data_IF_128164920025
#
_entry.id   IF_128164920025
#
_cell.length_a   1.000
_cell.length_b   1.000
_cell.length_c   1.000
_cell.angle_alpha   90.00
_cell.angle_beta   90.00
_cell.angle_gamma   90.00
#
_symmetry.space_group_name_H-M   'P 1'
#
loop_
_entity.id
_entity.type
_entity.pdbx_description
1 polymer ?
#
# COMPACT_ATOMS: atom_id res chain seq x y z
N UNK A 1 7.85 -2.71 -11.33
CA UNK A 1 9.21 -1.27 -10.18
C UNK A 1 8.64 -2.05 -8.80
N UNK A 2 10.05 -2.54 -7.99
CA UNK A 2 9.95 -3.51 -6.76
C UNK A 2 9.54 -2.22 -5.52
N UNK A 3 8.70 -2.34 -4.89
CA UNK A 3 8.64 -1.72 -3.68
C UNK A 3 9.24 -2.26 -2.83
N UNK A 4 10.56 -1.60 -1.90
CA UNK A 4 10.49 -2.50 -0.89
C UNK A 4 10.40 -1.62 0.99
N UNK A 5 8.82 -1.02 0.84
CA UNK A 5 8.27 -0.44 2.23
C UNK A 5 7.64 -1.18 2.43
N UNK A 6 7.40 -2.59 2.35
CA UNK A 6 6.30 -3.69 2.87
C UNK A 6 7.17 -4.35 3.98
N UNK A 7 6.14 -4.84 4.49
CA UNK A 7 6.41 -5.93 5.88
C UNK A 7 6.44 -7.23 5.06
N UNK A 8 8.02 -7.75 6.17
CA UNK A 8 8.30 -8.92 5.42
C UNK A 8 7.70 -9.86 5.99
N UNK A 9 7.40 -11.26 5.15
CA UNK A 9 6.68 -11.93 5.42
C UNK A 9 7.03 -13.59 5.24
N UNK A 10 6.39 -14.65 6.48
CA UNK A 10 6.60 -16.10 5.99
C UNK A 10 6.27 -16.83 4.39
N UNK A 11 6.40 -18.13 4.36
CA UNK A 11 5.24 -18.72 3.06
C UNK A 11 3.98 -18.57 3.14
N UNK A 12 3.32 -18.07 4.25
CA UNK A 12 2.09 -18.00 4.51
C UNK A 12 1.30 -16.73 4.28
N UNK A 13 1.81 -15.61 3.81
CA UNK A 13 1.83 -14.48 3.77
C UNK A 13 1.71 -13.94 5.19
N UNK A 14 2.10 -14.20 6.33
CA UNK A 14 1.91 -13.81 7.39
C UNK A 14 3.35 -13.05 7.99
N UNK A 15 2.96 -11.48 8.51
CA UNK A 15 4.30 -11.20 8.94
C UNK A 15 4.85 -11.52 10.08
N UNK A 16 6.29 -11.73 9.64
CA UNK A 16 7.53 -12.03 11.18
C UNK A 16 7.58 -11.05 11.85
N UNK A 17 7.16 -9.86 11.56
CA UNK A 17 7.34 -9.34 13.18
C UNK A 17 6.15 -8.10 13.09
N UNK A 18 6.00 -7.68 14.09
CA UNK A 18 4.18 -7.44 14.26
C UNK A 18 4.60 -5.65 14.01
N UNK A 19 3.57 -5.42 12.50
CA UNK A 19 4.09 -3.70 12.13
C UNK A 19 3.61 -2.55 12.90
N UNK A 20 3.19 -2.80 13.91
CA UNK A 20 2.95 -1.25 15.05
C UNK A 20 3.55 -1.61 16.42
N UNK A 21 4.31 -2.74 16.86
CA UNK A 21 5.04 -2.80 18.19
C UNK A 21 6.34 -4.04 17.70
N UNK A 22 6.52 -4.11 16.72
CA UNK A 22 7.81 -5.18 16.57
C UNK A 22 7.71 -6.10 17.50
N UNK A 23 7.00 -6.37 17.88
CA UNK A 23 6.81 -8.03 18.26
C UNK A 23 7.06 -9.55 17.31
N UNK A 24 8.26 -10.14 17.46
CA UNK A 24 8.23 -11.21 16.64
C UNK A 24 7.85 -12.44 17.29
N UNK A 25 7.21 -12.98 18.24
CA UNK A 25 6.82 -13.89 19.21
C UNK A 25 5.60 -14.33 18.84
N UNK A 26 5.29 -15.34 18.16
CA UNK A 26 3.81 -15.27 17.64
C UNK A 26 4.05 -16.78 17.92
N UNK A 27 2.70 -17.52 18.77
CA UNK A 27 2.05 -18.83 18.46
C UNK A 27 1.91 -19.23 17.21
N UNK A 28 2.09 -20.48 16.45
CA UNK A 28 1.61 -20.80 14.94
C UNK A 28 0.31 -20.45 14.65
N UNK A 29 -0.52 -20.45 15.59
CA UNK A 29 -1.69 -20.58 15.30
C UNK A 29 -2.13 -18.88 15.30
N UNK A 30 -1.47 -17.74 15.66
CA UNK A 30 -1.82 -16.67 15.81
C UNK A 30 -2.13 -15.96 15.03
N UNK A 31 -3.04 -15.56 15.04
CA UNK A 31 -3.87 -14.37 13.70
C UNK A 31 -3.51 -13.17 14.23
N UNK A 32 -3.49 -12.31 15.24
CA UNK A 32 -3.05 -11.49 16.08
C UNK A 32 -2.00 -11.12 16.71
N UNK A 33 -1.39 -10.13 17.03
CA UNK A 33 -0.35 -9.61 17.86
C UNK A 33 -0.34 -9.66 19.15
N UNK A 34 0.25 -10.71 20.12
CA UNK A 34 0.09 -11.11 21.68
C UNK A 34 0.29 -9.35 22.38
N UNK A 35 0.76 -8.74 22.00
CA UNK A 35 1.04 -7.14 22.69
C UNK A 35 0.23 -6.12 22.26
N UNK A 36 -0.42 -5.41 21.24
CA UNK A 36 -1.47 -4.85 20.63
C UNK A 36 -2.34 -5.37 19.63
N UNK A 37 -2.27 -6.42 19.69
CA UNK A 37 -4.13 -6.76 19.11
C UNK A 37 -3.83 -6.45 17.23
N UNK A 38 -2.83 -6.01 16.45
CA UNK A 38 -3.17 -5.87 14.85
C UNK A 38 -3.11 -7.53 14.91
N UNK A 39 -3.81 -7.25 13.36
CA UNK A 39 -3.21 -8.90 12.90
C UNK A 39 -2.19 -8.45 12.15
N UNK A 40 -1.84 -10.06 11.62
CA UNK A 40 -0.41 -10.50 11.04
C UNK A 40 -0.37 -10.45 9.79
N UNK A 41 -1.60 -10.53 9.36
CA UNK A 41 -2.02 -10.52 7.90
C UNK A 41 -2.39 -9.36 7.09
N UNK A 42 -2.21 -9.29 5.83
CA UNK A 42 -2.33 -7.95 4.95
C UNK A 42 -3.81 -8.56 4.30
N UNK A 43 -4.63 -9.13 5.29
CA UNK A 43 -6.33 -8.94 4.76
C UNK A 43 -7.24 -8.12 3.60
N UNK A 44 -7.30 -8.08 2.77
CA UNK A 44 -8.55 -6.84 2.40
C UNK A 44 -9.62 -6.96 2.83
N UNK A 45 -10.46 -5.69 2.88
CA UNK A 45 -11.66 -5.65 3.15
C UNK A 45 -12.79 -6.61 2.51
N UNK A 46 -12.72 -7.35 1.95
CA UNK A 46 -12.89 -8.69 0.86
C UNK A 46 -14.29 -7.78 0.59
N UNK A 47 -15.54 -8.83 0.16
CA UNK A 47 -16.79 -8.38 -0.71
C UNK A 47 -17.67 -9.28 -0.01
N UNK A 48 -18.99 -9.13 -0.13
CA UNK A 48 -19.90 -9.98 0.33
C UNK A 48 -20.69 -10.35 -0.50
N UNK A 49 -20.25 -11.85 -0.80
CA UNK A 49 -20.80 -12.78 -1.81
C UNK A 49 -22.30 -13.42 -1.73
N UNK A 50 -23.35 -13.15 -2.70
CA UNK A 50 -23.98 -13.70 -2.55
C UNK A 50 -24.67 -15.02 -3.94
N UNK A 51 -25.29 -16.02 -3.20
CA UNK A 51 -25.90 -17.30 -3.93
C UNK A 51 -27.12 -16.88 -5.11
N UNK A 52 -27.15 -17.88 -6.42
CA UNK A 52 -27.97 -17.31 -7.52
C UNK A 52 -29.00 -16.93 -7.06
N UNK A 53 -29.64 -17.20 -5.83
CA UNK A 53 -30.94 -16.42 -5.55
C UNK A 53 -31.06 -15.31 -4.91
N UNK A 54 -29.60 -14.49 -4.88
CA UNK A 54 -29.41 -13.10 -4.42
C UNK A 54 -29.48 -12.81 -3.17
N UNK A 55 -29.34 -14.43 -1.96
CA UNK A 55 -29.03 -14.45 -0.78
C UNK A 55 -27.47 -14.42 -0.45
N UNK A 56 -27.51 -13.57 0.75
CA UNK A 56 -26.05 -13.63 1.45
C UNK A 56 -25.65 -14.92 1.87
N UNK A 57 -24.62 -15.48 1.09
CA UNK A 57 -23.52 -16.66 1.49
C UNK A 57 -22.49 -16.13 2.36
N UNK A 58 -21.15 -15.77 1.96
CA UNK A 58 -20.49 -15.38 2.71
C UNK A 58 -19.76 -14.18 2.15
N UNK A 59 -18.93 -13.31 3.20
CA UNK A 59 -17.62 -12.32 3.44
C UNK A 59 -16.48 -13.18 3.32
N UNK A 60 -16.27 -12.30 1.59
CA UNK A 60 -14.61 -13.07 1.14
C UNK A 60 -13.81 -12.30 0.98
N UNK A 61 -12.35 -12.60 2.15
CA UNK A 61 -11.79 -11.71 2.54
C UNK A 61 -10.17 -12.57 1.80
N UNK A 62 -9.02 -11.65 1.35
CA UNK A 62 -8.12 -12.47 0.66
C UNK A 62 -6.38 -12.00 1.68
N UNK A 63 -5.32 -12.76 1.63
CA UNK A 63 -4.51 -12.78 2.42
C UNK A 63 -3.77 -12.41 0.80
N UNK A 64 -2.87 -11.21 0.98
CA UNK A 64 -1.78 -10.06 0.40
C UNK A 64 -0.88 -10.03 0.92
N UNK A 65 0.48 -9.48 0.27
CA UNK A 65 1.86 -9.66 0.24
C UNK A 65 1.64 -8.25 1.34
N UNK A 66 2.85 -8.30 2.00
CA UNK A 66 3.53 -7.12 2.73
C UNK A 66 3.26 -5.51 2.30
N UNK A 67 3.91 -5.42 1.05
CA UNK A 67 3.63 -4.19 0.69
C UNK A 67 2.37 -3.32 -0.41
N UNK A 68 1.18 -4.45 -0.49
CA UNK A 68 0.33 -4.50 -1.27
C UNK A 68 -1.10 -3.45 -0.29
N UNK A 69 -1.31 -2.52 -1.02
CA UNK A 69 -1.94 -1.62 -0.48
C UNK A 69 -3.46 -1.86 -0.85
N UNK A 70 -3.63 -2.76 -2.14
CA UNK A 70 -5.05 -3.19 -2.82
C UNK A 70 -5.14 -4.85 -3.16
N UNK A 71 -5.46 -5.47 -3.14
CA UNK A 71 -6.21 -6.84 -2.99
C UNK A 71 -5.88 -6.89 -4.78
N UNK A 72 -4.60 -7.73 -4.88
CA UNK A 72 -4.73 -7.89 -6.43
C UNK A 72 -5.94 -9.05 -6.97
N UNK A 73 -6.94 -9.44 -5.90
CA UNK A 73 -7.90 -10.33 -6.59
C UNK A 73 -9.21 -9.46 -6.91
N UNK A 74 -9.60 -8.64 -5.79
CA UNK A 74 -10.95 -8.13 -5.26
C UNK A 74 -10.35 -6.49 -5.80
N UNK A 75 -9.52 -6.04 -5.60
CA UNK A 75 -9.13 -4.51 -5.56
C UNK A 75 -9.62 -3.42 -4.52
N UNK A 76 -10.23 -4.13 -3.64
CA UNK A 76 -10.64 -3.91 -2.00
C UNK A 76 -9.13 -3.04 -1.40
N UNK A 77 -9.10 -2.03 -0.84
CA UNK A 77 -7.94 -1.80 0.21
C UNK A 77 -8.01 -2.91 1.42
N UNK A 78 -6.21 -2.88 1.68
CA UNK A 78 -6.07 -4.08 2.31
C UNK A 78 -6.02 -3.49 3.99
N UNK A 79 -5.27 -4.08 4.65
CA UNK A 79 -5.73 -3.81 6.11
C UNK A 79 -4.38 -3.25 6.44
N UNK A 80 -3.27 -3.58 6.09
CA UNK A 80 -1.85 -2.51 6.28
C UNK A 80 -2.17 -1.07 5.40
N UNK A 81 -2.79 -0.90 4.66
CA UNK A 81 -2.86 0.44 3.59
C UNK A 81 -3.70 1.27 5.07
N UNK A 82 -5.19 0.60 5.32
CA UNK A 82 -6.14 1.49 6.17
C UNK A 82 -5.92 1.71 7.34
N UNK A 83 -5.15 0.86 7.83
CA UNK A 83 -4.35 1.24 9.14
C UNK A 83 -3.12 2.16 9.55
N UNK A 84 -2.91 2.48 7.74
CA UNK A 84 -1.73 3.64 7.24
C UNK A 84 -0.28 3.18 7.91
N UNK A 85 -0.14 1.94 8.02
CA UNK A 85 1.22 0.76 7.82
C UNK A 85 1.84 1.06 6.26
N UNK A 86 1.33 1.39 5.65
CA UNK A 86 1.17 1.41 4.32
C UNK A 86 1.13 2.50 3.82
N UNK A 87 1.50 4.12 3.58
CA UNK A 87 1.33 5.38 2.77
C UNK A 87 0.85 4.93 1.85
N UNK A 88 -0.22 6.25 0.99
CA UNK A 88 -0.53 5.95 -0.46
C UNK A 88 0.67 6.10 -0.62
N UNK A 89 0.87 5.40 -2.29
CA UNK A 89 1.53 5.11 -3.76
C UNK A 89 1.97 6.58 -3.94
N UNK A 90 1.42 7.85 -4.17
CA UNK A 90 2.08 8.96 -4.76
C UNK A 90 2.92 9.38 -3.76
N UNK A 91 2.47 9.27 -2.18
CA UNK A 91 3.51 10.00 -1.41
C UNK A 91 4.87 8.93 -0.94
N UNK A 92 4.64 7.99 -1.73
CA UNK A 92 6.40 7.43 -1.43
C UNK A 92 6.59 7.23 -2.61
N UNK A 93 6.09 7.85 -3.99
CA UNK A 93 6.93 7.82 -4.73
C UNK A 93 7.57 8.94 -5.14
N UNK A 94 7.48 9.89 -4.39
CA UNK A 94 8.40 11.35 -4.40
C UNK A 94 9.84 10.47 -4.24
N UNK A 95 9.71 10.01 -2.84
CA UNK A 95 11.13 9.62 -1.87
C UNK A 95 11.70 8.51 -2.47
N UNK A 96 10.95 7.60 -3.52
CA UNK A 96 11.58 6.65 -4.40
C UNK A 96 12.35 7.22 -5.40
N UNK A 97 11.83 8.29 -6.57
CA UNK A 97 12.26 8.98 -7.58
C UNK A 97 13.31 9.55 -7.20
N UNK A 98 13.23 10.05 -6.03
CA UNK A 98 14.61 11.07 -5.63
C UNK A 98 15.58 9.95 -5.30
N UNK A 99 15.54 9.13 -4.40
CA UNK A 99 16.78 7.58 -4.24
C UNK A 99 16.88 7.27 -5.65
N UNK A 100 16.13 7.47 -6.50
CA UNK A 100 16.31 6.26 -7.79
C UNK A 100 17.28 7.02 -8.65
N UNK A 101 17.16 8.75 -8.71
CA UNK A 101 17.81 9.80 -9.60
C UNK A 101 19.11 9.79 -8.92
N UNK A 102 19.36 10.04 -7.40
CA UNK A 102 20.67 9.92 -6.64
C UNK A 102 20.80 8.70 -6.87
N UNK A 103 21.18 7.79 -7.05
CA UNK A 103 21.66 6.57 -7.38
C UNK A 103 21.98 6.09 -8.57
N UNK A 104 21.25 6.88 -9.78
CA UNK A 104 21.59 7.22 -11.56
C UNK A 104 21.65 8.21 -12.26
N UNK A 105 22.23 8.76 -11.61
CA UNK A 105 22.38 10.31 -12.07
C UNK A 105 22.25 10.41 -13.76
N UNK A 106 22.54 9.53 -14.70
CA UNK A 106 22.29 10.22 -16.27
C UNK A 106 21.20 8.80 -16.51
N UNK A 107 20.16 8.91 -15.65
CA UNK A 107 18.64 8.96 -16.15
C UNK A 107 17.94 9.36 -16.39
N UNK A 108 17.55 9.79 -17.57
CA UNK A 108 16.59 10.62 -18.47
C UNK A 108 15.35 10.91 -17.26
N UNK A 109 15.13 11.57 -16.52
CA UNK A 109 14.03 12.03 -16.10
C UNK A 109 12.92 12.46 -16.62
N UNK A 110 12.13 11.01 -17.23
CA UNK A 110 11.09 11.09 -18.38
C UNK A 110 9.98 11.89 -18.26
N UNK A 111 9.35 11.62 -16.68
CA UNK A 111 8.33 12.00 -16.41
C UNK A 111 8.22 13.49 -15.72
N UNK A 112 9.11 14.21 -15.22
CA UNK A 112 9.07 15.51 -14.31
C UNK A 112 8.85 16.44 -15.03
N UNK A 113 7.94 16.88 -15.92
CA UNK A 113 7.51 18.10 -16.60
C UNK A 113 5.56 17.94 -16.37
N UNK A 114 5.39 18.06 -14.90
CA UNK A 114 3.72 18.38 -15.09
C UNK A 114 3.41 19.12 -13.63
N UNK A 115 3.89 19.03 -12.46
CA UNK A 115 4.01 19.92 -11.26
C UNK A 115 4.90 21.17 -10.67
N UNK A 116 6.25 21.25 -12.08
CA UNK A 116 6.83 22.43 -11.11
C UNK A 116 6.56 23.73 -12.12
N UNK A 117 5.92 23.50 -13.19
CA UNK A 117 5.74 24.82 -13.33
C UNK A 117 4.49 25.47 -13.07
N UNK A 118 4.34 25.44 -11.66
CA UNK A 118 3.93 26.99 -10.59
C UNK A 118 4.43 28.16 -10.75
N UNK A 119 4.78 28.38 -12.08
CA UNK A 119 5.17 29.82 -12.05
C UNK A 119 3.82 30.90 -12.27
N UNK A 120 3.23 31.31 -11.29
CA UNK A 120 2.12 32.63 -11.06
C UNK A 120 3.03 33.24 -11.78
N UNK A 121 2.59 33.92 -13.38
CA UNK A 121 2.88 34.91 -14.10
C UNK A 121 1.23 35.76 -13.94
N UNK A 122 1.34 36.33 -13.23
CA UNK A 122 0.24 37.63 -12.98
C UNK A 122 0.86 38.65 -14.20
N UNK A 123 -0.24 39.00 -14.50
CA UNK A 123 0.24 40.45 -15.52
C UNK A 123 0.87 40.33 -16.64
N UNK A 124 0.24 40.68 -18.34
CA UNK A 124 -0.39 41.72 -18.60
C UNK A 124 -1.20 41.62 -20.21
N UNK A 125 -2.24 42.26 -20.13
CA UNK A 125 -2.73 42.50 -21.51
C UNK A 125 -3.12 41.66 -22.85
N UNK A 126 -4.06 41.33 -23.16
CA UNK A 126 -4.61 40.90 -24.27
C UNK A 126 -4.96 42.05 -25.15
N UNK A 127 -4.41 42.92 -26.02
CA UNK A 127 -5.11 43.85 -26.72
C UNK A 127 -5.69 42.99 -27.79
N UNK A 128 -6.71 43.54 -28.27
CA UNK A 128 -7.48 43.35 -29.86
C UNK A 128 -8.15 41.78 -30.17
#
# INVERSE_FOLDING_TARGET
MIYDDGFAMDVNLRVTQCPKCGNEQFSNEAEFCRICGVSLYNLCEGEDIYDYNGKFDHHEEHKNSGNARFCEKCGRPTYFFKEAFLLPYDDVREEYVERYLKANPTAISGNTVMVLTGVSDDNDDLPF
#
